data_IF_685366628047
#
_entry.id   IF_685366628047
#
_cell.length_a   1.000
_cell.length_b   1.000
_cell.length_c   1.000
_cell.angle_alpha   90.00
_cell.angle_beta   90.00
_cell.angle_gamma   90.00
#
_symmetry.space_group_name_H-M   'P 1'
#
loop_
_entity.id
_entity.type
_entity.pdbx_description
1 polymer ?
#
# COMPACT_ATOMS: atom_id res chain seq x y z
N UNK A 1 -22.94 14.57 2.21
CA UNK A 1 -21.22 14.98 2.74
C UNK A 1 -20.99 15.18 1.33
N UNK A 2 -20.02 16.43 2.20
CA UNK A 2 -19.13 17.06 1.16
C UNK A 2 -17.72 16.36 0.75
N UNK A 3 -17.79 15.26 -0.05
CA UNK A 3 -16.44 14.61 -0.31
C UNK A 3 -15.64 16.21 -1.15
N UNK A 4 -14.18 15.92 -0.41
CA UNK A 4 -13.09 16.75 -0.97
C UNK A 4 -12.07 16.48 -1.87
N UNK A 5 -11.97 15.23 -1.27
CA UNK A 5 -10.75 14.13 -2.21
C UNK A 5 -11.52 12.61 -2.27
N UNK A 6 -10.92 12.49 -3.64
CA UNK A 6 -11.39 11.51 -3.70
C UNK A 6 -9.80 10.66 -4.75
N UNK A 7 -9.60 9.11 -4.23
CA UNK A 7 -8.55 8.75 -4.83
C UNK A 7 -9.05 7.17 -5.82
N UNK A 8 -8.53 7.08 -6.94
CA UNK A 8 -8.98 6.33 -8.07
C UNK A 8 -7.46 5.47 -8.13
N UNK A 9 -8.56 4.05 -8.18
CA UNK A 9 -7.44 2.99 -8.52
C UNK A 9 -7.17 2.50 -9.60
N UNK A 10 -6.21 1.09 -10.07
CA UNK A 10 -6.05 0.07 -11.23
C UNK A 10 -5.89 0.88 -12.37
N UNK A 11 -7.59 0.97 -12.38
CA UNK A 11 -7.83 1.35 -14.21
C UNK A 11 -7.64 2.55 -14.44
N UNK A 12 -7.74 3.24 -16.01
CA UNK A 12 -7.86 4.75 -16.33
C UNK A 12 -8.64 5.67 -16.15
N UNK A 13 -8.44 6.30 -15.06
CA UNK A 13 -9.22 7.33 -14.50
C UNK A 13 -10.16 8.48 -15.09
N UNK A 14 -9.72 9.13 -16.67
CA UNK A 14 -10.21 9.00 -17.43
C UNK A 14 -12.02 9.46 -16.98
N UNK A 15 -12.33 8.36 -17.37
CA UNK A 15 -14.31 8.29 -17.09
C UNK A 15 -14.85 8.97 -15.87
N UNK A 16 -13.92 9.19 -15.21
CA UNK A 16 -14.50 9.76 -13.72
C UNK A 16 -13.39 11.43 -13.44
N UNK A 17 -12.37 11.70 -14.15
CA UNK A 17 -11.56 12.55 -13.65
C UNK A 17 -12.41 13.78 -13.90
N UNK A 18 -13.10 14.89 -15.35
CA UNK A 18 -13.85 15.58 -15.42
C UNK A 18 -15.15 15.44 -14.23
N UNK A 19 -15.73 14.38 -14.17
CA UNK A 19 -16.97 15.07 -13.16
C UNK A 19 -17.08 14.99 -12.02
N UNK A 20 -15.56 14.47 -11.08
CA UNK A 20 -14.72 14.79 -9.77
C UNK A 20 -14.59 16.21 -10.07
N UNK A 21 -14.13 16.60 -10.68
CA UNK A 21 -13.29 17.90 -11.00
C UNK A 21 -14.56 19.10 -11.22
N UNK A 22 -15.27 18.97 -11.95
CA UNK A 22 -16.71 19.88 -11.86
C UNK A 22 -17.50 19.94 -10.77
N UNK A 23 -17.04 18.79 -9.93
CA UNK A 23 -18.04 18.67 -8.15
C UNK A 23 -16.89 19.57 -7.44
N UNK A 24 -15.71 20.24 -7.98
CA UNK A 24 -14.83 20.88 -6.94
C UNK A 24 -14.11 19.73 -6.30
N UNK A 25 -13.44 18.80 -6.61
CA UNK A 25 -13.32 17.15 -5.86
C UNK A 25 -11.73 17.28 -6.57
N UNK A 26 -10.64 16.98 -5.66
CA UNK A 26 -9.47 17.03 -5.45
C UNK A 26 -9.21 15.34 -5.92
N UNK A 27 -8.81 15.09 -7.44
CA UNK A 27 -8.23 13.50 -7.54
C UNK A 27 -7.03 13.64 -7.58
N UNK A 28 -7.07 12.26 -6.61
CA UNK A 28 -5.89 11.63 -6.85
C UNK A 28 -5.86 9.95 -7.82
N UNK A 29 -4.62 9.79 -8.04
CA UNK A 29 -4.89 8.36 -9.04
C UNK A 29 -3.56 7.37 -8.42
N UNK A 30 -4.02 6.14 -8.05
CA UNK A 30 -2.97 5.16 -8.02
C UNK A 30 -2.42 4.75 -8.73
N UNK A 31 -1.46 4.46 -9.61
CA UNK A 31 -0.60 4.05 -10.36
C UNK A 31 0.72 2.51 -9.49
N UNK A 32 0.70 1.68 -10.44
CA UNK A 32 2.25 0.79 -10.20
C UNK A 32 3.26 1.41 -11.08
N UNK A 33 2.75 2.16 -11.99
CA UNK A 33 4.15 2.71 -13.05
C UNK A 33 4.22 3.95 -13.14
N UNK A 34 5.38 4.33 -13.26
CA UNK A 34 5.42 6.28 -13.63
C UNK A 34 4.79 6.26 -15.15
N UNK A 35 4.91 4.94 -16.10
CA UNK A 35 3.86 5.19 -17.14
C UNK A 35 2.60 5.49 -17.06
N UNK A 36 1.99 4.75 -16.11
CA UNK A 36 0.81 4.82 -15.97
C UNK A 36 0.44 6.17 -14.98
N UNK A 37 1.13 6.56 -14.09
CA UNK A 37 1.43 8.13 -13.35
C UNK A 37 1.12 9.09 -14.61
N UNK A 38 2.24 9.31 -15.85
CA UNK A 38 2.15 9.92 -17.13
C UNK A 38 0.85 10.09 -17.45
N UNK A 39 -0.19 8.97 -17.53
CA UNK A 39 -0.86 8.90 -18.48
C UNK A 39 -2.19 9.29 -17.36
N UNK A 40 -2.02 9.62 -15.99
CA UNK A 40 -3.43 9.52 -15.19
C UNK A 40 -3.07 11.42 -15.13
N UNK A 41 -1.94 12.18 -15.21
CA UNK A 41 -1.34 13.19 -15.10
C UNK A 41 -2.08 13.68 -16.89
N UNK A 42 -2.26 13.30 -17.43
CA UNK A 42 -2.74 13.80 -19.28
C UNK A 42 -4.01 14.04 -19.20
N UNK A 43 -4.80 12.92 -18.50
CA UNK A 43 -5.98 13.11 -18.25
C UNK A 43 -6.80 14.21 -17.01
N UNK A 44 -5.71 14.73 -16.30
CA UNK A 44 -6.25 15.67 -15.86
C UNK A 44 -5.87 15.78 -13.86
N UNK A 45 -5.94 14.33 -13.59
CA UNK A 45 -5.53 14.31 -11.99
C UNK A 45 -4.95 15.33 -11.21
N UNK A 46 -5.13 15.60 -9.85
CA UNK A 46 -3.99 16.45 -9.45
C UNK A 46 -2.93 15.98 -8.49
N UNK A 47 -2.50 15.48 -8.02
CA UNK A 47 -1.61 14.06 -7.88
C UNK A 47 -2.20 12.71 -8.01
N UNK A 48 -0.60 11.98 -8.07
CA UNK A 48 -0.35 10.22 -8.30
C UNK A 48 0.17 9.99 -6.97
N UNK A 49 -0.27 8.55 -6.75
CA UNK A 49 0.29 7.92 -5.73
C UNK A 49 0.52 6.57 -6.51
N UNK A 50 1.93 6.65 -6.23
CA UNK A 50 2.79 5.51 -6.86
C UNK A 50 3.11 4.36 -5.44
N UNK A 51 2.80 3.24 -6.12
CA UNK A 51 2.72 1.81 -5.23
C UNK A 51 3.76 1.14 -5.82
N UNK A 52 4.92 1.09 -4.60
CA UNK A 52 6.65 0.40 -4.80
C UNK A 52 6.53 -1.54 -4.68
N UNK A 53 7.30 -1.66 -4.82
CA UNK A 53 7.50 -3.18 -4.99
C UNK A 53 6.99 -3.70 -3.52
N UNK A 54 7.90 -2.76 -2.18
CA UNK A 54 7.57 -3.48 -0.93
C UNK A 54 6.23 -2.86 -0.39
N UNK A 55 5.13 -2.33 -0.74
CA UNK A 55 3.82 -2.20 -0.59
C UNK A 55 3.57 -3.40 -0.75
N UNK A 56 1.88 -3.58 0.75
CA UNK A 56 0.95 -4.38 0.54
C UNK A 56 -0.02 -4.24 -0.63
N UNK A 57 -0.40 -5.58 -0.99
CA UNK A 57 -1.51 -5.61 -2.37
C UNK A 57 -0.93 -5.68 -3.58
N UNK A 58 -1.65 -5.03 -4.31
CA UNK A 58 -1.57 -4.69 -5.89
C UNK A 58 -0.24 -4.12 -6.79
N UNK A 59 0.95 -4.14 -6.44
CA UNK A 59 2.06 -3.50 -6.97
C UNK A 59 2.48 -3.52 -8.21
N UNK A 60 1.87 -3.77 -9.47
CA UNK A 60 2.21 -3.81 -10.84
C UNK A 60 2.90 -5.45 -10.73
N UNK A 61 3.64 -5.54 -12.02
CA UNK A 61 4.82 -6.27 -12.28
C UNK A 61 6.43 -6.30 -12.53
N UNK A 62 6.31 -4.74 -12.81
CA UNK A 62 7.71 -4.02 -12.85
C UNK A 62 8.62 -4.72 -11.67
N UNK A 63 8.18 -4.65 -9.99
CA UNK A 63 9.25 -4.94 -8.93
C UNK A 63 10.03 -3.87 -9.01
N UNK A 64 9.88 -2.43 -9.63
CA UNK A 64 10.36 -1.54 -8.85
C UNK A 64 10.22 -0.76 -7.55
N UNK A 65 11.21 -0.66 -6.76
CA UNK A 65 11.33 -0.45 -5.21
C UNK A 65 10.91 1.21 -5.56
N UNK A 66 10.29 1.44 -4.84
CA UNK A 66 10.03 3.77 -4.40
C UNK A 66 11.64 3.86 -4.44
N UNK A 67 12.67 3.76 -4.43
CA UNK A 67 13.99 4.28 -4.32
C UNK A 67 14.08 4.87 -5.60
N UNK A 68 14.13 3.86 -6.20
CA UNK A 68 14.23 4.62 -8.24
C UNK A 68 12.84 4.44 -8.80
N UNK A 69 11.49 4.34 -7.91
CA UNK A 69 10.16 4.66 -9.13
C UNK A 69 9.97 6.30 -8.53
N UNK A 70 10.41 7.08 -7.45
CA UNK A 70 9.68 8.17 -6.66
C UNK A 70 10.61 9.40 -7.43
N UNK A 71 11.77 8.96 -7.84
CA UNK A 71 12.44 9.91 -8.60
C UNK A 71 12.40 10.07 -9.53
N UNK A 72 12.50 8.66 -10.69
CA UNK A 72 11.87 8.89 -12.16
C UNK A 72 10.20 9.27 -12.12
N UNK A 73 9.67 9.52 -11.26
CA UNK A 73 8.56 10.36 -11.04
C UNK A 73 8.38 11.34 -10.90
N UNK A 74 9.30 11.77 -10.39
CA UNK A 74 9.33 13.04 -9.71
C UNK A 74 10.01 13.76 -11.03
N UNK A 75 10.99 13.54 -11.07
CA UNK A 75 11.46 14.04 -12.54
C UNK A 75 10.60 14.18 -13.79
N UNK A 76 9.45 13.92 -14.08
CA UNK A 76 8.75 13.47 -15.07
C UNK A 76 7.14 13.77 -15.10
N UNK A 77 7.04 14.41 -14.04
CA UNK A 77 5.66 14.76 -13.46
C UNK A 77 5.46 15.93 -13.18
N UNK A 78 4.79 17.05 -13.53
CA UNK A 78 4.43 18.13 -12.72
C UNK A 78 3.48 18.18 -11.65
N UNK A 79 2.30 17.21 -11.32
CA UNK A 79 2.08 17.11 -10.19
C UNK A 79 2.37 16.35 -9.33
N UNK A 80 2.11 16.70 -8.02
CA UNK A 80 2.49 16.04 -6.62
C UNK A 80 2.42 14.69 -7.04
N UNK A 81 3.76 14.15 -6.39
CA UNK A 81 4.18 12.03 -6.33
C UNK A 81 3.74 12.01 -4.65
N UNK A 82 2.94 11.11 -4.49
CA UNK A 82 2.95 10.27 -3.53
C UNK A 82 3.37 8.68 -2.99
N UNK A 83 4.18 9.16 -2.39
CA UNK A 83 4.90 7.24 -2.02
C UNK A 83 4.14 6.40 -1.31
N UNK A 84 3.49 5.41 -1.73
CA UNK A 84 3.27 4.35 -1.43
C UNK A 84 3.79 2.76 -1.03
N UNK A 85 4.12 2.54 0.21
CA UNK A 85 4.69 1.22 0.24
C UNK A 85 6.14 1.26 1.51
N UNK A 86 6.02 0.26 2.64
CA UNK A 86 7.31 0.51 3.35
C UNK A 86 7.33 1.42 4.19
N UNK A 87 6.43 2.47 4.46
CA UNK A 87 6.25 3.60 5.51
C UNK A 87 5.71 3.11 6.76
N UNK A 88 6.21 3.08 7.80
CA UNK A 88 5.94 2.49 9.51
C UNK A 88 6.58 3.74 10.15
N UNK A 89 7.77 4.13 9.90
CA UNK A 89 8.25 5.05 10.89
C UNK A 89 8.87 6.34 9.88
N UNK A 90 9.32 6.72 11.03
CA UNK A 90 9.67 8.63 10.35
C UNK A 90 11.23 8.63 9.72
N UNK A 91 11.97 7.49 9.76
CA UNK A 91 13.11 6.44 8.41
C UNK A 91 12.55 6.40 7.49
N UNK A 92 11.41 5.81 7.19
CA UNK A 92 10.97 5.41 5.78
C UNK A 92 10.06 6.90 4.93
N UNK A 93 9.79 7.93 6.12
CA UNK A 93 9.14 8.99 5.77
C UNK A 93 9.92 9.87 5.20
N UNK A 94 10.99 10.07 5.46
CA UNK A 94 12.30 10.72 5.44
C UNK A 94 12.97 10.68 4.28
N UNK A 95 13.20 9.48 4.11
CA UNK A 95 13.64 8.77 2.79
C UNK A 95 12.33 9.17 1.33
N UNK A 96 11.19 9.10 1.98
CA UNK A 96 10.30 9.35 0.54
C UNK A 96 10.41 10.65 0.42
N UNK A 97 10.19 11.62 1.60
CA UNK A 97 10.51 13.24 1.41
C UNK A 97 11.90 12.97 0.12
N UNK A 98 13.22 12.79 0.98
CA UNK A 98 14.66 12.90 0.08
C UNK A 98 14.65 12.42 -1.35
N UNK A 99 13.42 11.42 -1.18
CA UNK A 99 13.57 11.08 -2.83
C UNK A 99 12.09 12.38 -3.77
N UNK A 100 12.16 13.04 -3.46
CA UNK A 100 11.14 14.27 -3.97
C UNK A 100 9.88 13.69 -4.04
N UNK A 101 9.34 13.03 -3.04
CA UNK A 101 7.53 12.91 -2.92
C UNK A 101 6.91 13.73 -2.18
N UNK A 102 6.38 13.97 -2.61
CA UNK A 102 5.34 15.20 -1.69
C UNK A 102 4.74 14.56 -0.26
N UNK A 103 4.73 13.10 -0.33
CA UNK A 103 3.84 12.92 0.75
C UNK A 103 4.14 11.52 0.84
N UNK A 104 3.25 10.78 1.95
CA UNK A 104 3.27 9.55 1.98
C UNK A 104 2.23 8.97 1.76
N UNK A 105 1.43 7.36 1.35
CA UNK A 105 0.19 6.78 1.50
C UNK A 105 0.79 5.24 2.82
N UNK A 106 0.11 5.32 3.87
CA UNK A 106 0.24 4.73 5.00
C UNK A 106 -0.72 3.34 5.21
N UNK A 107 -1.04 2.09 4.69
CA UNK A 107 -1.54 1.28 4.79
C UNK A 107 -1.16 0.13 6.04
N UNK A 108 -0.28 -0.68 5.88
CA UNK A 108 -0.28 -2.13 6.92
C UNK A 108 0.12 -1.54 8.54
N UNK A 109 0.65 -0.25 8.49
CA UNK A 109 0.81 0.37 9.65
C UNK A 109 -0.34 0.65 10.54
N UNK A 110 -0.99 1.21 9.42
CA UNK A 110 -2.28 1.80 10.28
C UNK A 110 -3.80 0.33 10.70
N UNK A 111 -3.03 -0.93 10.34
CA UNK A 111 -3.69 -1.92 10.29
C UNK A 111 -3.80 -2.42 11.71
N UNK A 112 -2.51 -1.60 12.02
CA UNK A 112 -1.83 -1.70 13.80
C UNK A 112 -2.57 -1.05 14.80
N UNK A 113 -3.54 -0.75 14.58
CA UNK A 113 -3.91 0.84 15.44
C UNK A 113 -5.10 0.35 16.02
N UNK A 114 -5.27 1.01 17.12
CA UNK A 114 -6.69 1.12 17.79
C UNK A 114 -7.95 1.41 17.21
N UNK A 115 -7.48 2.58 16.18
CA UNK A 115 -8.71 2.88 15.44
C UNK A 115 -9.17 1.65 14.28
N UNK A 116 -8.41 1.33 14.01
CA UNK A 116 -8.89 -0.26 12.88
C UNK A 116 -9.98 -1.13 13.25
N UNK A 117 -11.11 -1.54 13.07
CA UNK A 117 -11.74 -2.40 13.33
C UNK A 117 -11.47 -3.89 13.16
N UNK A 118 -10.27 -4.06 12.96
CA UNK A 118 -10.07 -5.68 13.10
C UNK A 118 -9.93 -6.08 14.44
N UNK A 119 -10.27 -7.49 14.50
CA UNK A 119 -9.82 -8.18 15.77
C UNK A 119 -8.84 -8.12 16.49
N UNK A 120 -8.42 -8.42 17.68
CA UNK A 120 -7.00 -8.28 18.05
C UNK A 120 -6.34 -9.18 17.38
N UNK A 121 -7.02 -10.45 17.29
CA UNK A 121 -5.94 -11.45 17.07
C UNK A 121 -5.38 -11.17 16.13
N UNK A 122 -6.23 -10.91 15.01
CA UNK A 122 -5.28 -10.08 13.76
C UNK A 122 -4.17 -9.06 13.93
N UNK A 123 -4.59 -8.02 14.77
CA UNK A 123 -3.31 -6.95 15.34
C UNK A 123 -2.25 -7.60 15.65
N UNK A 124 -2.33 -8.87 17.11
CA UNK A 124 -1.40 -9.60 17.53
C UNK A 124 -0.58 -10.61 16.67
N UNK A 125 -1.41 -11.12 15.65
CA UNK A 125 -0.90 -11.65 14.13
C UNK A 125 -0.18 -10.72 12.99
N UNK A 126 -0.50 -9.82 13.19
CA UNK A 126 -0.49 -8.86 12.38
C UNK A 126 1.47 -8.20 13.13
N UNK A 127 1.67 -7.62 13.94
CA UNK A 127 2.93 -7.34 15.05
C UNK A 127 4.18 -8.54 15.22
N UNK A 128 3.67 -9.39 15.07
CA UNK A 128 4.26 -11.24 15.17
C UNK A 128 4.89 -11.49 13.67
N UNK A 129 4.58 -10.61 12.65
CA UNK A 129 4.90 -10.80 10.88
C UNK A 129 5.88 -10.48 11.62
N UNK A 130 7.31 -11.16 10.94
CA UNK A 130 8.52 -10.77 10.08
C UNK A 130 8.76 -10.18 8.50
N UNK A 131 9.33 -9.47 8.30
CA UNK A 131 9.39 -8.89 7.01
C UNK A 131 9.85 -10.34 5.68
N UNK A 132 9.73 -10.62 6.32
CA UNK A 132 10.14 -11.98 5.33
C UNK A 132 9.12 -13.06 4.88
N UNK A 133 7.98 -12.45 5.98
CA UNK A 133 6.55 -13.91 5.52
C UNK A 133 5.99 -12.84 4.79
N UNK A 134 6.32 -12.00 3.95
CA UNK A 134 5.15 -11.37 2.80
C UNK A 134 5.53 -12.46 1.70
N UNK A 135 4.52 -12.33 0.65
CA UNK A 135 4.89 -13.08 -0.51
C UNK A 135 3.81 -12.67 -1.59
N UNK A 136 4.39 -12.86 -2.57
CA UNK A 136 3.28 -12.13 -3.78
C UNK A 136 3.07 -13.89 -4.45
N UNK A 137 1.27 -13.71 -4.31
CA UNK A 137 0.48 -14.41 -5.32
C UNK A 137 -0.01 -13.95 -6.69
N UNK A 138 -0.79 -14.73 -7.11
CA UNK A 138 -1.45 -14.03 -8.57
C UNK A 138 -0.37 -13.74 -9.82
N UNK A 139 0.86 -14.57 -9.51
CA UNK A 139 1.82 -14.06 -10.45
C UNK A 139 1.53 -14.86 -11.91
N UNK A 140 1.29 -16.02 -11.60
CA UNK A 140 0.84 -17.05 -12.71
C UNK A 140 -0.83 -16.50 -13.98
N UNK A 141 -1.22 -15.62 -13.33
CA UNK A 141 -2.31 -14.86 -13.96
C UNK A 141 -1.72 -13.31 -14.13
N UNK A 142 -0.99 -13.18 -14.34
CA UNK A 142 -0.77 -11.79 -14.76
C UNK A 142 -0.60 -10.69 -13.75
N UNK A 143 -0.28 -11.16 -12.56
CA UNK A 143 -1.05 -9.84 -11.41
C UNK A 143 -0.30 -10.37 -10.45
N UNK A 144 0.18 -9.22 -9.75
CA UNK A 144 0.73 -9.06 -8.15
C UNK A 144 0.55 -8.92 -7.31
N UNK A 145 -0.10 -9.97 -6.19
CA UNK A 145 -0.61 -9.24 -5.03
C UNK A 145 0.42 -9.97 -3.97
N UNK A 146 0.78 -8.29 -3.21
CA UNK A 146 1.44 -9.16 -2.39
C UNK A 146 0.46 -9.70 -0.79
N UNK A 147 0.94 -10.46 0.06
CA UNK A 147 0.06 -10.78 0.89
C UNK A 147 1.01 -11.51 1.76
N UNK A 148 0.65 -11.64 3.56
CA UNK A 148 1.50 -12.07 4.59
C UNK A 148 1.03 -13.99 4.67
N UNK A 149 1.86 -14.55 4.44
CA UNK A 149 1.59 -15.76 4.69
C UNK A 149 1.21 -16.55 5.44
N UNK A 150 0.46 -17.76 5.03
CA UNK A 150 -0.90 -18.37 5.79
C UNK A 150 -0.95 -19.68 5.20
N UNK A 151 -1.69 -20.39 6.04
CA UNK A 151 -2.54 -21.76 5.18
C UNK A 151 -3.38 -21.58 3.48
N UNK A 152 -4.74 -20.34 4.15
CA UNK A 152 -4.98 -20.14 2.54
C UNK A 152 -3.65 -19.32 1.38
N UNK A 153 -2.56 -18.89 1.83
CA UNK A 153 -1.81 -18.19 0.78
C UNK A 153 -0.57 -19.61 0.43
N UNK A 154 -0.71 -20.57 1.49
CA UNK A 154 0.33 -21.15 0.44
C UNK A 154 -0.78 -22.45 -0.33
N UNK A 155 -1.62 -22.88 -0.10
CA UNK A 155 -2.61 -23.11 -0.93
C UNK A 155 -2.99 -22.49 -2.12
N UNK A 156 -3.51 -21.12 -2.04
CA UNK A 156 -2.40 -20.19 -3.37
C UNK A 156 -1.70 -20.47 -4.40
N UNK A 157 -0.32 -20.29 -3.65
CA UNK A 157 0.99 -20.58 -3.97
C UNK A 157 1.06 -22.08 -4.71
N UNK A 158 0.43 -23.28 -4.34
CA UNK A 158 0.42 -24.48 -4.71
C UNK A 158 -0.96 -24.76 -6.22
N UNK A 159 -1.94 -23.71 -5.95
CA UNK A 159 -2.81 -23.88 -7.10
C UNK A 159 -1.82 -23.05 -8.59
N UNK A 160 -1.27 -22.39 -8.36
CA UNK A 160 -0.60 -21.29 -9.21
C UNK A 160 0.63 -22.38 -9.79
N UNK A 161 1.18 -23.07 -9.12
CA UNK A 161 2.15 -24.39 -9.55
C UNK A 161 1.56 -25.20 -10.69
N UNK A 162 0.46 -25.42 -10.25
CA UNK A 162 0.00 -26.44 -11.24
C UNK A 162 -1.04 -25.94 -12.57
N UNK A 163 -0.71 -24.31 -12.48
CA UNK A 163 -1.87 -23.53 -13.62
C UNK A 163 -2.95 -23.90 -12.79
N UNK A 164 -3.43 -22.46 -12.47
CA UNK A 164 -4.95 -22.22 -11.77
C UNK A 164 -5.66 -20.99 -12.60
N UNK A 165 -6.89 -21.16 -12.36
CA UNK A 165 -7.98 -19.91 -12.65
C UNK A 165 -7.76 -19.09 -11.85
N UNK A 166 -8.63 -17.66 -11.72
CA UNK A 166 -9.14 -16.52 -10.89
C UNK A 166 -10.35 -17.64 -9.99
N UNK A 167 -10.92 -18.28 -10.55
CA UNK A 167 -12.18 -18.95 -10.35
C UNK A 167 -11.55 -19.57 -9.19
N UNK A 168 -10.53 -21.06 -9.26
CA UNK A 168 -10.37 -21.66 -8.30
C UNK A 168 -9.42 -21.11 -7.48
N UNK A 169 -9.09 -20.15 -7.46
CA UNK A 169 -8.64 -19.34 -6.03
C UNK A 169 -9.63 -18.72 -5.71
N UNK A 170 -10.85 -18.20 -5.66
CA UNK A 170 -11.87 -17.19 -5.02
C UNK A 170 -11.87 -17.85 -3.73
N UNK A 171 -12.36 -19.32 -3.57
CA UNK A 171 -12.43 -19.80 -2.38
C UNK A 171 -11.21 -19.12 -1.42
N UNK A 172 -10.25 -18.66 -1.62
CA UNK A 172 -8.63 -18.62 -0.62
C UNK A 172 -8.51 -16.51 -0.30
N UNK A 173 -9.22 -16.26 -1.76
CA UNK A 173 -8.87 -14.79 -1.94
C UNK A 173 -10.25 -14.06 -2.02
N UNK A 174 -11.67 -14.29 -2.27
CA UNK A 174 -12.51 -14.12 -1.56
C UNK A 174 -12.82 -13.21 -0.25
N UNK A 175 -14.26 -12.52 -0.68
CA UNK A 175 -13.41 -11.18 0.34
C UNK A 175 -14.47 -11.65 1.81
N UNK A 176 -15.22 -12.67 1.82
CA UNK A 176 -15.91 -13.20 2.63
C UNK A 176 -14.66 -13.78 3.67
N UNK A 177 -13.49 -14.92 3.03
CA UNK A 177 -12.67 -15.14 4.01
C UNK A 177 -11.36 -13.90 4.61
N UNK A 178 -11.62 -12.74 3.56
CA UNK A 178 -11.01 -11.78 4.31
C UNK A 178 -11.62 -11.57 5.07
N UNK A 179 -12.90 -10.91 5.45
CA UNK A 179 -13.76 -10.88 6.63
C UNK A 179 -13.89 -11.85 7.81
N UNK A 180 -13.58 -12.86 7.82
CA UNK A 180 -13.31 -13.64 8.54
C UNK A 180 -11.76 -13.71 9.09
N UNK A 181 -10.56 -14.07 8.69
CA UNK A 181 -9.41 -12.93 8.73
C UNK A 181 -9.48 -11.78 10.11
N UNK A 182 -10.06 -10.59 9.34
CA UNK A 182 -10.14 -9.13 9.82
C UNK A 182 -10.76 -9.25 11.09
N UNK A 183 -12.23 -9.79 10.94
CA UNK A 183 -12.95 -9.42 11.85
C UNK A 183 -13.28 -10.47 13.35
N UNK A 184 -13.18 -11.98 12.75
CA UNK A 184 -13.42 -12.83 13.43
C UNK A 184 -12.59 -13.67 14.12
N UNK A 185 -11.15 -13.17 13.51
CA UNK A 185 -9.33 -13.36 13.61
C UNK A 185 -8.98 -15.19 13.59
N UNK A 186 -9.43 -15.65 12.24
CA UNK A 186 -9.42 -16.60 11.43
C UNK A 186 -8.56 -16.33 11.26
N UNK A 187 -7.11 -15.93 11.02
CA UNK A 187 -5.85 -15.75 10.22
C UNK A 187 -5.26 -16.26 9.27
N UNK A 188 -6.35 -17.85 9.20
CA UNK A 188 -5.74 -18.84 8.27
C UNK A 188 -7.15 -19.30 7.27
N UNK A 189 -7.90 -18.47 7.54
CA UNK A 189 -9.13 -18.68 6.72
C UNK A 189 -9.39 -18.17 5.05
N UNK A 190 -8.17 -17.25 5.03
CA UNK A 190 -8.15 -16.45 3.58
C UNK A 190 -6.76 -15.33 3.51
N UNK A 191 -6.44 -14.68 2.47
CA UNK A 191 -5.00 -14.04 2.12
C UNK A 191 -5.29 -12.78 2.94
N UNK A 192 -4.57 -11.97 3.20
CA UNK A 192 -4.59 -10.53 3.46
C UNK A 192 -3.28 -9.63 3.14
N UNK A 193 -3.56 -8.74 2.54
CA UNK A 193 -2.76 -7.81 1.86
C UNK A 193 -1.52 -7.61 2.88
N UNK A 194 -0.17 -7.70 3.34
CA UNK A 194 0.71 -6.82 3.86
C UNK A 194 1.84 -6.70 3.24
N UNK A 195 2.02 -5.62 3.48
CA UNK A 195 3.57 -5.37 3.17
C UNK A 195 4.75 -5.72 4.05
N UNK A 196 6.21 -6.11 3.95
CA UNK A 196 7.36 -6.43 4.19
C UNK A 196 7.76 -5.29 5.70
N UNK A 197 6.96 -4.06 5.52
CA UNK A 197 7.34 -2.75 6.76
C UNK A 197 6.71 -3.62 7.72
N UNK A 198 5.50 -5.01 8.01
CA UNK A 198 5.05 -5.10 9.27
C UNK A 198 6.33 -5.98 9.94
N UNK A 199 7.46 -6.26 9.34
CA UNK A 199 8.69 -6.64 10.45
C UNK A 199 9.40 -5.53 11.08
N UNK A 200 8.49 -4.12 11.01
CA UNK A 200 9.14 -2.64 11.94
C UNK A 200 7.82 -2.31 12.63
N UNK A 201 6.95 -3.25 12.64
CA UNK A 201 5.55 -2.78 13.77
C UNK A 201 5.43 -3.99 14.80
N UNK A 202 6.21 -3.05 15.85
CA UNK A 202 5.99 -4.06 17.27
C UNK A 202 4.73 -3.70 18.15
N UNK A 203 3.99 -2.80 18.07
CA UNK A 203 2.78 -2.42 18.88
C UNK A 203 1.51 -2.12 18.14
N UNK A 204 0.51 -1.75 18.97
CA UNK A 204 -0.65 -1.45 18.64
C UNK A 204 -0.68 -0.25 19.18
N UNK A 205 -1.03 1.49 18.58
CA UNK A 205 -1.25 2.25 18.84
C UNK A 205 -2.48 2.72 18.54
N UNK A 206 -2.87 4.28 18.80
CA UNK A 206 -3.87 5.09 18.44
C UNK A 206 -3.29 5.69 17.11
N UNK A 207 -3.94 5.91 15.93
CA UNK A 207 -3.51 6.87 14.37
C UNK A 207 -2.67 7.84 14.79
N UNK A 208 -2.77 8.46 15.99
CA UNK A 208 -2.82 9.91 16.29
C UNK A 208 -1.10 9.75 16.75
N UNK A 209 -0.95 8.48 17.58
CA UNK A 209 0.18 8.22 18.38
C UNK A 209 0.94 8.17 17.46
N UNK A 210 0.82 7.24 16.59
CA UNK A 210 1.26 6.50 15.18
C UNK A 210 2.02 8.08 14.43
N UNK A 211 1.07 8.74 14.24
CA UNK A 211 1.24 9.79 13.40
C UNK A 211 2.41 10.87 14.05
N UNK A 212 2.06 11.14 15.22
CA UNK A 212 3.15 12.01 15.81
C UNK A 212 4.55 11.32 16.20
N UNK A 213 4.16 9.88 16.49
CA UNK A 213 5.92 9.46 16.25
C UNK A 213 6.64 9.61 14.87
N UNK A 214 5.91 9.09 13.62
CA UNK A 214 6.37 9.21 12.53
C UNK A 214 7.20 10.88 12.09
N UNK A 215 6.59 11.56 12.45
CA UNK A 215 6.50 13.21 12.48
C UNK A 215 8.14 13.75 13.44
N UNK A 216 7.86 13.21 14.88
CA UNK A 216 8.91 13.19 15.58
C UNK A 216 10.22 12.42 15.29
N UNK A 217 10.19 11.57 14.90
CA UNK A 217 11.47 10.85 14.72
C UNK A 217 11.69 11.23 12.92
N UNK A 218 10.88 11.57 12.34
CA UNK A 218 11.76 12.42 11.35
C UNK A 218 12.42 14.03 11.78
N UNK A 219 11.71 14.68 12.21
CA UNK A 219 12.23 16.09 12.90
C UNK A 219 13.98 15.44 13.33
N UNK A 220 13.92 14.27 14.32
CA UNK A 220 15.08 14.29 15.01
C UNK A 220 16.34 13.79 13.62
N UNK A 221 15.65 12.75 12.93
CA UNK A 221 16.48 12.41 11.72
C UNK A 221 17.04 14.03 10.23
N UNK A 222 16.51 14.54 10.43
CA UNK A 222 16.49 15.64 9.32
C UNK A 222 17.53 16.97 10.54
N UNK A 223 17.40 16.98 11.77
CA UNK A 223 18.33 17.49 12.76
C UNK A 223 19.64 16.89 12.19
N UNK A 224 19.90 15.89 12.62
CA UNK A 224 21.07 14.80 12.48
C UNK A 224 21.60 14.86 10.97
N UNK A 225 20.45 14.69 9.93
CA UNK A 225 21.27 15.26 9.03
C UNK A 225 21.84 16.48 8.15
N UNK A 226 21.44 17.51 8.88
CA UNK A 226 22.12 18.72 8.76
C UNK A 226 23.79 18.73 8.75
N UNK A 227 24.41 19.05 7.83
CA UNK A 227 25.59 19.10 8.07
C UNK A 227 25.96 20.54 8.06
N UNK A 228 26.60 20.35 9.52
CA UNK A 228 27.36 22.32 9.48
C UNK A 228 28.47 22.48 8.88
#
# INVERSE_FOLDING_TARGET
EKVKFVETAALNPAPYVKQLKEAGITVLHKCATVRHAKSAERVGVDAVTLVGYEAAGHTGLDDLPLSIMIPLAVDSLEIPVISAGGVSDGRAFVSALALGASGVQIGTRLMASHECPASETFKDWLIQTEATDTVYIERSLNRAYRVRRNEATEKVLELEKKGTTMLELLPFIGGDNLRKVLFEGDVEAGVVACGPVAGLIDDVMSVKEIIDRIISQAEIIIERLQFS
#
